data_IF_269583168625
#
_entry.id   IF_269583168625
#
_cell.length_a   1.000
_cell.length_b   1.000
_cell.length_c   1.000
_cell.angle_alpha   90.00
_cell.angle_beta   90.00
_cell.angle_gamma   90.00
#
_symmetry.space_group_name_H-M   'P 1'
#
loop_
_entity.id
_entity.type
_entity.pdbx_description
1 polymer ?
#
# COMPACT_ATOMS: atom_id res chain seq x y z
N UNK A 1 -13.75 -5.32 32.50
CA UNK A 1 -14.69 -5.60 31.40
C UNK A 1 -15.60 -6.94 32.45
N UNK A 2 -16.87 -6.39 32.12
CA UNK A 2 -18.32 -7.61 32.98
C UNK A 2 -18.95 -7.72 31.82
N UNK A 3 -18.69 -8.76 30.83
CA UNK A 3 -19.61 -9.84 30.06
C UNK A 3 -21.37 -10.15 30.39
N UNK A 4 -22.00 -8.96 29.64
CA UNK A 4 -23.37 -9.03 29.72
C UNK A 4 -24.10 -10.46 28.72
N UNK A 5 -23.12 -11.06 27.67
CA UNK A 5 -23.11 -11.96 26.99
C UNK A 5 -22.14 -12.36 26.65
N UNK A 6 -21.96 -14.18 26.87
CA UNK A 6 -20.79 -14.10 26.58
C UNK A 6 -20.81 -15.94 25.96
N UNK A 7 -19.83 -16.40 25.11
CA UNK A 7 -20.45 -17.69 23.99
C UNK A 7 -18.61 -18.25 24.66
N UNK A 8 -18.97 -18.99 26.10
CA UNK A 8 -17.34 -19.98 26.14
C UNK A 8 -17.41 -20.93 25.51
N UNK A 9 -17.19 -21.07 24.12
CA UNK A 9 -17.03 -22.66 23.65
C UNK A 9 -16.07 -22.50 22.45
N UNK A 10 -14.49 -22.69 22.94
CA UNK A 10 -13.55 -23.20 22.58
C UNK A 10 -12.51 -23.46 23.28
N UNK A 11 -11.71 -25.15 23.36
CA UNK A 11 -11.13 -25.24 24.87
C UNK A 11 -9.67 -24.98 24.81
N UNK A 12 -9.35 -23.68 23.91
CA UNK A 12 -8.18 -23.13 24.26
C UNK A 12 -7.84 -21.25 24.55
N UNK A 13 -8.64 -20.94 24.91
CA UNK A 13 -8.69 -19.46 25.65
C UNK A 13 -8.00 -19.29 27.02
N UNK A 14 -6.92 -19.15 27.26
CA UNK A 14 -5.95 -18.86 28.69
C UNK A 14 -6.55 -17.64 29.05
N UNK A 15 -7.19 -16.66 28.27
CA UNK A 15 -7.49 -15.21 28.83
C UNK A 15 -8.45 -14.76 27.60
N UNK A 16 -9.28 -14.12 28.32
CA UNK A 16 -10.84 -13.71 27.79
C UNK A 16 -10.27 -12.91 26.43
N UNK A 17 -10.79 -12.98 25.41
CA UNK A 17 -10.84 -11.69 24.27
C UNK A 17 -11.94 -11.89 23.70
N UNK A 18 -12.04 -10.38 23.52
CA UNK A 18 -13.57 -9.84 22.98
C UNK A 18 -13.68 -10.41 21.57
N UNK A 19 -14.42 -10.70 21.23
CA UNK A 19 -14.95 -10.91 19.76
C UNK A 19 -16.13 -10.00 19.16
N UNK A 20 -16.19 -10.00 18.24
CA UNK A 20 -17.17 -8.98 17.45
C UNK A 20 -18.44 -8.77 17.95
N UNK A 21 -19.00 -9.93 18.71
CA UNK A 21 -20.25 -9.73 19.54
C UNK A 21 -20.95 -9.72 20.62
N UNK A 22 -19.40 -9.87 21.72
CA UNK A 22 -19.58 -9.55 22.80
C UNK A 22 -19.23 -7.77 23.47
N UNK A 23 -20.41 -8.00 24.67
CA UNK A 23 -21.21 -6.81 25.25
C UNK A 23 -20.65 -6.91 26.32
N UNK A 24 -19.39 -5.78 26.57
CA UNK A 24 -18.08 -5.74 27.64
C UNK A 24 -18.55 -4.32 27.92
N UNK A 25 -19.46 -4.12 29.61
CA UNK A 25 -19.20 -2.96 30.42
C UNK A 25 -17.79 -2.55 31.31
N UNK A 26 -17.74 -0.92 31.40
CA UNK A 26 -16.64 -0.77 31.89
C UNK A 26 -16.73 -0.25 33.19
N UNK A 27 -18.17 -0.65 34.21
CA UNK A 27 -18.05 -0.13 35.26
C UNK A 27 -18.14 -1.19 36.23
N UNK A 28 -16.94 -1.29 37.14
CA UNK A 28 -17.46 -1.84 38.68
C UNK A 28 -17.89 -1.81 39.41
N UNK A 29 -18.94 -2.15 39.72
CA UNK A 29 -20.16 -2.40 40.88
C UNK A 29 -20.95 -1.31 41.05
N UNK A 30 -21.35 -0.33 39.83
CA UNK A 30 -22.48 0.78 40.27
C UNK A 30 -23.97 -0.06 39.87
N UNK A 31 -25.08 -0.01 40.67
CA UNK A 31 -26.28 -0.36 40.14
C UNK A 31 -27.44 0.65 40.67
N UNK A 32 -27.88 1.65 39.53
CA UNK A 32 -27.67 1.49 38.68
C UNK A 32 -26.51 2.17 37.43
N UNK A 33 -26.28 1.81 36.58
CA UNK A 33 -25.06 2.40 35.85
C UNK A 33 -25.19 3.59 35.39
N UNK A 34 -24.44 4.75 35.18
CA UNK A 34 -24.19 5.72 34.81
C UNK A 34 -24.02 5.99 33.71
N UNK A 35 -23.77 5.17 33.03
CA UNK A 35 -23.08 5.02 31.85
C UNK A 35 -23.74 4.58 30.38
N UNK A 36 -24.65 4.73 29.39
CA UNK A 36 -24.86 3.92 28.49
C UNK A 36 -23.80 2.78 28.09
N UNK A 37 -23.61 1.47 27.88
CA UNK A 37 -23.15 0.67 27.02
C UNK A 37 -22.00 1.18 26.02
N UNK A 38 -21.27 1.38 25.96
CA UNK A 38 -20.18 1.74 25.24
C UNK A 38 -19.69 0.13 23.98
N UNK A 39 -20.63 0.14 22.70
CA UNK A 39 -19.94 -1.03 22.25
C UNK A 39 -18.40 -0.42 21.35
N UNK A 40 -18.10 -1.53 21.76
CA UNK A 40 -16.30 -1.91 21.28
C UNK A 40 -16.45 -2.67 19.91
N UNK A 41 -16.86 -2.10 18.36
CA UNK A 41 -17.18 -2.91 17.46
C UNK A 41 -15.59 -2.99 16.60
N UNK A 42 -15.23 -4.15 16.68
CA UNK A 42 -14.23 -4.31 15.96
C UNK A 42 -14.47 -4.16 14.48
N UNK A 43 -13.60 -3.43 13.78
CA UNK A 43 -14.41 -3.29 12.20
C UNK A 43 -14.48 -4.68 11.07
N UNK A 44 -15.91 -4.66 10.92
CA UNK A 44 -16.37 -5.51 10.25
C UNK A 44 -15.77 -5.24 8.71
N UNK A 45 -15.14 -6.19 8.38
CA UNK A 45 -14.52 -5.99 6.80
C UNK A 45 -15.50 -6.63 5.89
N UNK A 46 -16.48 -6.03 5.95
CA UNK A 46 -17.56 -6.71 4.57
C UNK A 46 -17.50 -6.61 3.35
N UNK A 47 -16.05 -7.11 2.61
CA UNK A 47 -15.55 -8.38 1.50
C UNK A 47 -15.83 -9.64 1.85
N UNK A 48 -17.03 -10.24 1.48
CA UNK A 48 -16.78 -11.84 1.06
C UNK A 48 -15.92 -12.16 0.14
N UNK A 49 -15.34 -11.15 -0.94
CA UNK A 49 -14.41 -11.13 -2.18
C UNK A 49 -12.92 -11.27 -1.45
N UNK A 50 -12.11 -11.98 -1.73
CA UNK A 50 -10.86 -11.65 -1.32
C UNK A 50 -10.47 -11.04 -2.36
N UNK A 51 -9.12 -10.38 -2.04
CA UNK A 51 -8.11 -9.21 -2.78
C UNK A 51 -8.12 -9.75 -4.20
N UNK A 52 -8.08 -10.97 -4.35
CA UNK A 52 -8.11 -11.87 -5.74
C UNK A 52 -9.21 -11.42 -6.67
N UNK A 53 -10.21 -11.74 -6.20
CA UNK A 53 -11.30 -11.69 -6.72
C UNK A 53 -11.60 -10.04 -7.10
N UNK A 54 -11.26 -9.21 -5.85
CA UNK A 54 -11.57 -7.71 -6.37
C UNK A 54 -11.01 -6.99 -7.53
N UNK A 55 -9.73 -7.40 -7.96
CA UNK A 55 -8.35 -6.98 -8.47
C UNK A 55 -9.02 -7.70 -9.71
N UNK A 56 -9.54 -9.08 -9.78
CA UNK A 56 -9.85 -9.37 -11.02
C UNK A 56 -11.03 -9.16 -11.54
N UNK A 57 -12.27 -8.77 -11.01
CA UNK A 57 -13.85 -8.40 -11.19
C UNK A 57 -13.38 -6.90 -12.28
N UNK A 58 -12.23 -6.28 -11.54
CA UNK A 58 -11.62 -4.91 -12.25
C UNK A 58 -11.07 -4.95 -13.41
N UNK A 59 -10.36 -6.51 -14.10
CA UNK A 59 -9.91 -6.47 -14.79
C UNK A 59 -8.29 -5.97 -14.25
N UNK A 60 -7.98 -5.80 -12.85
CA UNK A 60 -6.59 -5.42 -12.78
C UNK A 60 -5.87 -6.87 -12.47
N UNK A 61 -4.95 -6.86 -13.53
CA UNK A 61 -3.71 -8.04 -13.45
C UNK A 61 -2.58 -7.83 -12.04
N UNK A 62 -2.27 -7.93 -10.97
CA UNK A 62 -1.31 -8.23 -10.27
C UNK A 62 -0.80 -8.65 -10.57
N UNK A 63 0.49 -8.93 -10.43
CA UNK A 63 1.75 -9.58 -10.77
C UNK A 63 3.16 -9.57 -10.17
N UNK A 64 3.97 -9.99 -9.96
CA UNK A 64 5.22 -9.67 -9.85
C UNK A 64 6.04 -9.47 -11.22
N UNK A 65 6.84 -8.09 -11.06
CA UNK A 65 7.09 -7.45 -12.21
C UNK A 65 8.17 -8.31 -13.16
N UNK A 66 9.08 -9.69 -12.54
CA UNK A 66 9.43 -10.72 -13.57
C UNK A 66 8.17 -11.76 -14.54
N UNK A 67 7.35 -11.93 -14.26
CA UNK A 67 6.16 -12.70 -14.33
C UNK A 67 5.03 -11.83 -15.41
N UNK A 68 5.37 -10.74 -15.31
CA UNK A 68 4.59 -9.96 -16.20
C UNK A 68 3.80 -10.35 -17.13
N UNK A 69 1.97 -10.79 -16.97
CA UNK A 69 1.33 -11.02 -17.99
C UNK A 69 0.58 -10.15 -18.60
N UNK A 70 1.27 -8.89 -19.23
CA UNK A 70 0.42 -7.71 -19.78
C UNK A 70 0.52 -8.03 -20.78
N UNK A 71 -0.55 -7.33 -21.84
CA UNK A 71 -0.19 -7.29 -23.26
C UNK A 71 0.77 -6.28 -23.82
N UNK A 72 1.89 -7.38 -23.82
CA UNK A 72 2.66 -6.61 -24.89
C UNK A 72 2.43 -6.10 -26.16
N UNK A 73 2.58 -4.53 -26.51
CA UNK A 73 2.79 -3.54 -27.45
C UNK A 73 1.72 -2.63 -28.24
N UNK A 74 2.11 -1.29 -27.95
CA UNK A 74 3.57 -0.93 -28.42
C UNK A 74 3.19 0.76 -28.46
N UNK A 75 4.84 1.35 -28.82
CA UNK A 75 4.96 2.60 -28.94
C UNK A 75 5.41 2.93 -30.79
N UNK A 76 5.18 1.87 -31.11
CA UNK A 76 4.83 2.00 -32.84
C UNK A 76 4.58 0.88 -33.63
N UNK A 77 4.26 -0.50 -32.86
CA UNK A 77 3.81 -1.89 -33.70
C UNK A 77 4.01 -2.93 -33.14
N UNK A 78 3.26 -4.29 -32.95
CA UNK A 78 2.13 -3.87 -32.87
C UNK A 78 1.41 -5.56 -32.21
N UNK A 79 1.12 -5.58 -31.10
CA UNK A 79 -0.30 -6.10 -30.64
C UNK A 79 -1.65 -5.13 -30.44
N UNK A 80 -2.77 -5.40 -30.35
CA UNK A 80 -3.27 -4.32 -30.14
C UNK A 80 -3.85 -3.12 -29.21
N UNK A 81 -3.49 -2.11 -29.71
CA UNK A 81 -3.58 -0.92 -29.36
C UNK A 81 -5.00 -0.64 -28.44
N UNK A 82 -5.64 -1.32 -28.06
CA UNK A 82 -6.74 -1.15 -27.65
C UNK A 82 -6.85 -1.67 -26.34
N UNK A 83 -5.59 -2.68 -26.42
CA UNK A 83 -5.45 -3.90 -25.57
C UNK A 83 -4.31 -3.72 -24.71
N UNK A 84 -3.51 -3.11 -25.77
CA UNK A 84 -2.18 -2.75 -24.87
C UNK A 84 -1.75 -2.56 -23.02
N UNK A 85 -0.94 -2.98 -22.84
CA UNK A 85 -0.64 -3.01 -20.95
C UNK A 85 0.71 -3.10 -20.95
N UNK A 86 0.91 -2.26 -19.82
CA UNK A 86 2.14 -2.27 -19.54
C UNK A 86 2.65 -2.45 -18.42
N UNK A 87 3.37 -3.17 -17.82
CA UNK A 87 3.68 -3.99 -16.49
C UNK A 87 4.16 -2.28 -15.46
N UNK A 88 3.44 -1.88 -14.60
CA UNK A 88 4.43 -1.29 -13.67
C UNK A 88 4.20 -1.12 -12.08
N UNK A 89 5.19 -0.69 -11.69
CA UNK A 89 5.30 -1.24 -10.63
C UNK A 89 4.50 -0.31 -9.32
N UNK A 90 3.66 -0.41 -8.57
CA UNK A 90 2.61 0.05 -7.72
C UNK A 90 3.26 1.22 -7.08
N UNK A 91 3.82 0.72 -6.36
CA UNK A 91 4.81 2.01 -5.61
C UNK A 91 6.46 2.62 -6.41
N UNK A 92 6.34 3.25 -7.08
CA UNK A 92 8.18 4.20 -7.41
C UNK A 92 9.45 3.44 -7.28
N UNK A 93 9.87 2.71 -7.96
CA UNK A 93 11.28 1.99 -7.51
C UNK A 93 12.34 2.75 -7.06
N UNK A 94 12.34 4.13 -7.73
CA UNK A 94 13.35 4.81 -7.27
C UNK A 94 13.15 5.98 -5.88
N UNK A 95 11.98 5.35 -4.96
CA UNK A 95 11.90 5.20 -3.70
C UNK A 95 12.97 4.34 -3.15
N UNK A 96 13.42 3.00 -3.58
CA UNK A 96 14.04 1.81 -2.90
C UNK A 96 15.48 1.68 -3.41
N UNK A 97 15.87 2.27 -4.53
CA UNK A 97 16.79 2.10 -5.30
C UNK A 97 17.46 3.26 -5.41
N UNK A 98 18.82 3.23 -6.00
CA UNK A 98 19.80 4.49 -6.70
C UNK A 98 19.77 4.67 -7.86
N UNK A 99 18.10 5.13 -8.41
CA UNK A 99 18.18 5.15 -9.45
C UNK A 99 16.83 4.34 -9.92
N UNK A 100 16.59 4.47 -11.11
CA UNK A 100 15.84 3.57 -11.50
C UNK A 100 15.98 2.21 -11.69
N UNK A 101 17.21 1.44 -12.08
CA UNK A 101 17.59 0.30 -12.20
C UNK A 101 18.85 0.05 -11.35
N UNK A 102 19.18 1.15 -10.25
CA UNK A 102 20.29 0.89 -9.22
C UNK A 102 20.48 0.33 -7.86
N UNK A 103 21.09 -0.46 -7.33
CA UNK A 103 21.55 -1.01 -6.31
C UNK A 103 20.19 -0.41 -5.57
N UNK A 104 19.62 -1.84 -4.28
CA UNK A 104 18.43 -1.29 -3.28
C UNK A 104 19.19 -0.56 -2.81
N UNK A 105 18.04 0.53 -2.39
CA UNK A 105 19.16 1.33 -0.68
C UNK A 105 18.95 0.81 0.65
N UNK A 106 19.68 1.26 1.65
CA UNK A 106 19.93 0.58 2.85
C UNK A 106 18.49 -0.20 3.92
N UNK A 107 18.21 1.01 3.31
CA UNK A 107 16.43 1.24 4.22
C UNK A 107 15.97 -0.08 3.36
N UNK A 108 15.67 -0.16 2.43
CA UNK A 108 14.86 -1.04 1.69
C UNK A 108 15.64 -2.71 1.89
N UNK A 109 14.47 -2.99 3.09
CA UNK A 109 14.31 -4.04 3.15
C UNK A 109 16.06 -4.81 4.39
N UNK A 110 15.49 -4.76 5.59
CA UNK A 110 16.20 -5.12 6.49
C UNK A 110 16.22 -6.89 7.01
N UNK A 111 15.50 -7.55 6.31
CA UNK A 111 15.02 -9.03 6.23
C UNK A 111 15.65 -8.77 5.10
N UNK A 112 16.02 -8.88 3.95
CA UNK A 112 16.14 -8.84 2.90
C UNK A 112 16.00 -7.88 1.39
N UNK A 113 17.26 -7.78 0.85
CA UNK A 113 17.86 -6.33 -0.03
C UNK A 113 16.12 -6.32 -1.02
N UNK A 114 15.99 -5.47 -1.77
CA UNK A 114 14.92 -4.70 -2.23
C UNK A 114 15.18 -5.52 -3.60
N UNK A 115 14.28 -6.24 -4.30
CA UNK A 115 14.27 -6.44 -5.53
C UNK A 115 13.24 -6.02 -6.53
N UNK A 116 13.71 -5.51 -7.64
CA UNK A 116 13.11 -4.99 -8.72
C UNK A 116 12.00 -5.59 -9.28
N UNK A 117 12.66 -7.22 -10.15
CA UNK A 117 11.91 -8.13 -10.48
C UNK A 117 10.87 -8.60 -9.28
N UNK A 118 10.82 -8.70 -8.36
CA UNK A 118 10.02 -9.19 -7.48
C UNK A 118 8.73 -8.28 -6.48
N UNK A 119 8.99 -6.92 -6.91
CA UNK A 119 8.26 -5.79 -6.71
C UNK A 119 7.24 -5.98 -7.11
N UNK A 120 5.96 -5.26 -6.39
CA UNK A 120 4.22 -5.91 -6.88
C UNK A 120 4.21 -4.85 -7.83
N UNK A 121 3.42 -5.14 -9.35
CA UNK A 121 3.80 -4.37 -10.56
C UNK A 121 1.65 -4.96 -10.95
N UNK A 122 1.48 -3.95 -11.66
CA UNK A 122 -0.05 -4.08 -11.98
C UNK A 122 -0.04 -3.72 -13.36
N UNK A 123 -0.87 -4.21 -14.38
CA UNK A 123 -1.02 -3.95 -15.93
C UNK A 123 -1.86 -2.71 -16.14
N UNK A 124 -1.16 -1.71 -16.63
CA UNK A 124 -1.80 -0.32 -16.88
C UNK A 124 -2.17 0.02 -18.23
N UNK A 125 -2.60 0.62 -18.95
CA UNK A 125 -2.75 0.17 -20.40
C UNK A 125 -2.32 1.88 -20.94
N UNK A 126 -0.86 1.88 -22.07
CA UNK A 126 -0.64 2.50 -23.08
C UNK A 126 0.76 3.46 -22.02
N UNK A 127 2.29 3.89 -22.77
CA UNK A 127 3.23 4.07 -22.00
C UNK A 127 3.16 5.28 -22.28
N UNK A 128 3.21 6.10 -23.14
CA UNK A 128 3.68 7.42 -23.71
C UNK A 128 2.81 8.62 -23.24
N UNK A 129 1.00 8.56 -23.55
CA UNK A 129 0.62 9.30 -23.75
C UNK A 129 -0.02 9.85 -22.17
N UNK A 130 -0.47 11.27 -21.46
CA UNK A 130 -0.97 11.45 -20.32
C UNK A 130 -2.42 11.17 -20.15
N UNK A 131 -3.09 10.88 -21.25
CA UNK A 131 -4.14 10.44 -21.36
C UNK A 131 -4.17 8.73 -21.04
N UNK A 132 -3.63 8.40 -20.48
CA UNK A 132 -3.29 6.56 -20.33
C UNK A 132 -3.26 6.24 -18.65
N UNK A 133 -3.48 5.41 -19.00
CA UNK A 133 -3.46 4.87 -17.26
C UNK A 133 -1.70 5.03 -16.56
N UNK A 134 -1.02 4.57 -17.53
CA UNK A 134 0.57 4.36 -16.90
C UNK A 134 0.73 6.00 -17.16
N UNK A 135 0.38 6.45 -17.88
CA UNK A 135 1.35 8.18 -18.49
C UNK A 135 0.17 9.13 -17.56
N UNK A 136 -0.97 8.87 -16.79
CA UNK A 136 -1.50 9.52 -15.61
C UNK A 136 -1.21 9.12 -14.68
N UNK A 137 -0.60 8.13 -13.95
CA UNK A 137 0.02 7.50 -12.69
C UNK A 137 1.34 8.10 -12.96
N UNK A 138 2.06 8.07 -14.09
CA UNK A 138 3.46 8.72 -14.20
C UNK A 138 3.46 10.51 -13.64
N UNK A 139 2.09 10.81 -14.22
CA UNK A 139 2.12 12.54 -14.00
C UNK A 139 1.70 12.77 -12.30
N UNK A 140 0.83 12.06 -12.06
CA UNK A 140 0.82 12.26 -10.29
C UNK A 140 2.05 11.95 -9.32
N UNK A 141 2.56 10.66 -10.27
CA UNK A 141 4.16 10.84 -9.13
C UNK A 141 4.91 11.43 -9.29
N UNK A 142 5.04 12.08 -10.53
CA UNK A 142 5.52 13.54 -10.99
C UNK A 142 5.43 14.69 -9.90
N UNK A 143 4.13 14.57 -9.32
CA UNK A 143 4.01 15.72 -8.57
C UNK A 143 3.99 15.36 -7.58
N UNK A 144 3.71 14.09 -6.71
CA UNK A 144 3.78 13.91 -5.21
C UNK A 144 5.52 13.60 -4.87
N UNK A 145 6.49 13.92 -6.33
CA UNK A 145 7.65 13.72 -5.99
C UNK A 145 8.38 15.62 -5.72
N UNK A 146 7.76 16.21 -6.74
CA UNK A 146 7.58 17.70 -6.64
C UNK A 146 7.69 18.23 -4.99
N UNK A 147 5.91 17.54 -4.37
CA UNK A 147 5.52 17.60 -3.03
C UNK A 147 6.74 17.44 -1.85
N UNK A 148 7.45 15.94 -2.04
CA UNK A 148 8.37 15.77 -1.58
C UNK A 148 9.72 16.98 -2.04
N UNK A 149 9.92 17.09 -2.64
CA UNK A 149 11.19 17.93 -3.26
C UNK A 149 11.18 19.49 -2.28
N UNK A 150 9.89 19.37 -2.22
CA UNK A 150 9.09 20.98 -1.51
C UNK A 150 9.47 20.77 0.12
N UNK A 151 8.82 19.53 0.43
CA UNK A 151 9.54 18.84 2.15
C UNK A 151 10.67 19.28 2.67
N UNK A 152 11.08 18.72 1.89
CA UNK A 152 12.97 18.58 1.72
C UNK A 152 13.60 19.85 2.05
N UNK A 153 13.31 20.99 1.35
CA UNK A 153 13.31 21.78 1.01
C UNK A 153 13.19 22.64 2.01
N UNK A 154 11.97 22.62 2.44
CA UNK A 154 11.89 23.23 4.03
C UNK A 154 12.27 22.60 5.76
N UNK A 155 12.68 21.15 5.14
CA UNK A 155 13.14 20.41 6.19
C UNK A 155 14.45 19.43 5.49
N UNK A 156 15.64 19.89 6.00
CA UNK A 156 16.71 19.13 5.55
C UNK A 156 16.87 17.94 6.17
N UNK A 157 16.02 17.79 6.93
CA UNK A 157 16.46 16.19 7.67
C UNK A 157 14.84 15.41 7.40
N UNK A 158 14.26 15.94 6.45
CA UNK A 158 12.68 15.40 6.73
C UNK A 158 13.24 14.11 5.44
N UNK A 159 12.72 13.02 5.61
CA UNK A 159 12.33 12.03 4.55
C UNK A 159 11.03 11.25 4.26
N UNK A 160 11.19 11.06 3.06
CA UNK A 160 9.28 10.49 3.05
C UNK A 160 9.58 8.98 3.92
N UNK A 161 8.76 8.27 4.11
CA UNK A 161 8.42 7.08 4.76
C UNK A 161 8.05 6.45 3.86
N UNK A 162 8.29 4.50 4.05
CA UNK A 162 7.43 3.64 3.24
C UNK A 162 5.59 3.94 3.09
N UNK A 163 5.13 4.66 4.38
CA UNK A 163 4.06 4.69 4.40
C UNK A 163 3.47 5.88 3.44
N UNK A 164 4.53 7.13 3.16
CA UNK A 164 3.81 8.14 2.53
C UNK A 164 4.32 8.14 0.78
N UNK A 165 5.22 6.69 0.71
CA UNK A 165 5.61 6.22 -0.72
C UNK A 165 4.51 5.26 -1.24
N UNK A 166 3.92 4.55 0.16
CA UNK A 166 2.54 3.25 -0.56
C UNK A 166 1.68 4.30 -0.87
N UNK A 167 0.84 4.81 0.29
CA UNK A 167 -0.11 6.32 -0.21
C UNK A 167 -0.15 6.71 -1.36
N UNK A 168 1.02 7.77 -1.65
CA UNK A 168 1.01 8.60 -2.75
C UNK A 168 1.09 7.82 -4.25
N UNK A 169 1.52 6.68 -4.30
CA UNK A 169 1.75 6.23 -4.96
C UNK A 169 0.09 4.92 -5.26
N UNK A 170 -0.31 4.83 -4.38
CA UNK A 170 -2.21 4.38 -4.90
C UNK A 170 -2.97 5.57 -5.02
N UNK A 171 -2.56 6.58 -4.51
CA UNK A 171 -3.52 8.02 -5.09
C UNK A 171 -3.02 7.92 -6.88
N UNK A 172 -2.11 7.97 -6.95
CA UNK A 172 -1.29 7.89 -8.34
C UNK A 172 -2.34 6.93 -9.01
N UNK A 173 -2.70 5.60 -8.93
CA UNK A 173 -3.10 4.49 -8.96
C UNK A 173 -4.57 4.75 -9.37
N UNK A 174 -5.45 5.62 -8.43
CA UNK A 174 -6.66 5.58 -8.46
C UNK A 174 -6.98 7.03 -9.46
N UNK A 175 -5.92 8.03 -9.92
CA UNK A 175 -5.64 9.03 -11.00
C UNK A 175 -5.90 8.25 -12.10
N UNK A 176 -5.19 7.40 -12.15
CA UNK A 176 -4.89 6.66 -13.33
C UNK A 176 -5.61 5.94 -13.47
N UNK A 177 -6.89 4.65 -13.01
CA UNK A 177 -7.68 3.87 -13.24
C UNK A 177 -9.28 4.87 -12.83
N UNK A 178 -9.63 6.24 -13.42
CA UNK A 178 -10.71 6.81 -12.79
C UNK A 178 -11.16 6.07 -13.99
N UNK A 179 -12.67 6.05 -13.91
CA UNK A 179 -13.40 6.31 -12.80
C UNK A 179 -13.46 4.81 -11.87
N UNK A 180 -12.74 3.74 -12.21
CA UNK A 180 -12.80 2.34 -11.86
C UNK A 180 -12.78 2.02 -10.51
N UNK A 181 -11.56 2.74 -10.09
CA UNK A 181 -11.50 3.00 -8.13
C UNK A 181 -11.52 3.95 -7.78
N UNK A 182 -12.56 4.71 -8.24
CA UNK A 182 -13.00 6.50 -7.34
C UNK A 182 -13.32 5.60 -6.16
N UNK A 183 -12.98 6.90 -4.84
CA UNK A 183 -13.72 6.78 -3.85
C UNK A 183 -15.50 6.48 -3.89
N UNK A 184 -16.05 6.01 -3.14
CA UNK A 184 -17.50 5.83 -3.23
C UNK A 184 -18.18 6.96 -2.77
N UNK A 185 -19.32 7.03 -2.59
CA UNK A 185 -20.20 8.29 -2.36
C UNK A 185 -19.99 8.62 -0.83
N UNK A 186 -19.38 9.69 0.05
CA UNK A 186 -19.07 9.77 1.05
C UNK A 186 -17.76 9.30 1.28
N UNK A 187 -17.19 9.29 0.21
CA UNK A 187 -15.33 9.56 0.22
C UNK A 187 -14.83 8.06 1.16
N UNK A 188 -15.39 6.72 0.99
CA UNK A 188 -15.16 5.63 1.26
C UNK A 188 -14.35 4.91 0.43
N UNK A 189 -13.31 4.91 0.72
CA UNK A 189 -11.94 4.09 -0.33
C UNK A 189 -12.45 3.19 -0.96
N UNK A 190 -12.27 2.91 -2.31
CA UNK A 190 -12.60 2.11 -2.58
C UNK A 190 -12.02 0.49 -2.51
N UNK A 191 -12.70 -0.64 -2.48
CA UNK A 191 -11.90 -1.81 -1.96
C UNK A 191 -10.73 -2.07 -2.86
N UNK A 192 -10.61 -1.94 -4.20
CA UNK A 192 -9.40 -2.30 -4.49
C UNK A 192 -8.10 -1.57 -4.04
N UNK A 193 -8.13 -0.68 -3.60
CA UNK A 193 -7.29 0.58 -3.55
C UNK A 193 -6.72 -0.13 -2.22
N UNK A 194 -7.84 -0.45 -0.80
CA UNK A 194 -6.96 -1.77 0.19
C UNK A 194 -6.50 -2.63 -0.40
N UNK A 195 -6.80 -3.38 -1.14
CA UNK A 195 -6.09 -4.60 -1.38
C UNK A 195 -4.94 -4.80 -2.64
N UNK A 196 -4.33 -3.73 -3.54
CA UNK A 196 -3.33 -2.98 -3.47
C UNK A 196 -1.82 -2.51 -2.66
N UNK A 197 -3.09 -2.19 -1.44
CA UNK A 197 -2.31 -1.63 -0.40
C UNK A 197 -1.76 -2.77 0.47
N UNK A 198 -2.94 -3.96 0.65
CA UNK A 198 -2.47 -5.52 1.01
C UNK A 198 -1.44 -6.11 0.52
N UNK A 199 -1.65 -6.00 -0.72
CA UNK A 199 -0.45 -6.63 -1.70
C UNK A 199 0.89 -5.93 -1.98
N UNK A 200 0.81 -4.58 -1.33
CA UNK A 200 2.50 -4.23 -1.38
C UNK A 200 2.91 -4.39 0.28
N UNK A 201 1.58 -4.21 1.07
CA UNK A 201 2.44 -4.97 2.29
C UNK A 201 3.10 -6.16 2.61
N UNK A 202 2.46 -7.25 1.39
CA UNK A 202 3.21 -8.72 1.67
C UNK A 202 4.57 -8.72 1.11
N UNK A 203 4.81 -8.24 0.28
CA UNK A 203 6.04 -7.87 -0.80
C UNK A 203 7.44 -6.78 0.77
N UNK A 204 6.46 -5.61 0.85
CA UNK A 204 7.95 -4.65 1.65
C UNK A 204 7.79 -4.89 3.24
N UNK A 205 6.75 -5.35 3.61
CA UNK A 205 6.41 -5.27 5.15
C UNK A 205 6.66 -7.17 5.47
N UNK A 206 6.18 -7.72 5.25
CA UNK A 206 6.33 -9.30 5.16
C UNK A 206 7.61 -10.00 4.48
N UNK A 207 7.95 -9.55 3.55
CA UNK A 207 9.35 -10.32 3.13
C UNK A 207 10.39 -9.34 3.07
N UNK A 208 10.88 -7.80 2.84
CA UNK A 208 11.93 -7.14 3.23
C UNK A 208 11.51 -6.59 4.32
N UNK A 209 10.76 -6.74 5.72
CA UNK A 209 10.70 -6.28 6.81
C UNK A 209 10.60 -4.87 7.36
N UNK A 210 9.96 -4.09 6.27
CA UNK A 210 9.53 -2.82 6.37
C UNK A 210 8.98 -2.23 7.03
N UNK A 211 8.76 -1.16 7.73
CA UNK A 211 7.26 -0.90 8.16
C UNK A 211 7.15 0.20 8.03
N UNK A 212 5.72 0.85 8.17
CA UNK A 212 5.36 2.59 7.85
C UNK A 212 6.08 3.46 7.67
N UNK A 213 6.52 3.46 8.35
CA UNK A 213 7.94 4.73 9.09
C UNK A 213 8.95 4.28 8.56
N UNK A 214 9.51 3.23 8.22
CA UNK A 214 10.63 2.99 7.62
C UNK A 214 11.04 3.90 6.07
N UNK A 215 11.94 5.04 6.46
CA UNK A 215 12.57 6.08 5.28
C UNK A 215 12.99 5.30 4.37
N UNK A 216 12.84 6.29 3.53
CA UNK A 216 12.66 5.90 1.56
C UNK A 216 13.14 7.25 0.86
N UNK A 217 13.82 6.78 -0.16
CA UNK A 217 14.28 8.23 -1.20
C UNK A 217 13.77 8.96 -1.82
N UNK A 218 13.53 9.83 -1.32
CA UNK A 218 12.78 10.94 -2.40
C UNK A 218 13.23 10.50 -4.09
N UNK A 219 12.54 10.45 -5.08
CA UNK A 219 12.83 9.49 -6.28
C UNK A 219 13.19 10.72 -6.96
N UNK A 220 14.57 11.34 -6.88
CA UNK A 220 14.91 12.08 -7.89
C UNK A 220 16.82 12.26 -7.27
N UNK A 221 17.51 12.19 -8.39
CA UNK A 221 18.72 11.60 -8.28
C UNK A 221 19.90 12.85 -7.27
N UNK A 222 19.50 14.21 -7.15
CA UNK A 222 19.87 14.62 -6.46
C UNK A 222 19.53 14.56 -4.90
N UNK A 223 19.37 13.46 -4.59
CA UNK A 223 18.86 13.46 -2.88
C UNK A 223 19.40 12.00 -2.95
N UNK A 224 19.86 11.80 -1.44
CA UNK A 224 20.47 10.56 -1.19
C UNK A 224 19.76 9.84 -0.41
N UNK A 225 20.16 8.25 -0.80
CA UNK A 225 19.46 7.58 0.26
C UNK A 225 19.31 7.76 1.79
N UNK A 226 18.29 7.67 2.47
CA UNK A 226 18.03 7.29 3.92
C UNK A 226 19.43 6.45 4.24
N UNK A 227 20.46 7.29 5.73
CA UNK A 227 20.84 6.18 6.26
C UNK A 227 20.22 4.86 7.09
N UNK A 228 20.92 3.57 6.85
CA UNK A 228 20.36 2.52 7.81
C UNK A 228 20.11 2.79 8.98
N UNK A 229 19.57 3.27 10.23
CA UNK A 229 19.72 3.70 11.51
C UNK A 229 20.04 2.18 12.14
N UNK A 230 20.20 0.80 11.46
CA UNK A 230 20.83 0.16 12.42
C UNK A 230 22.31 -0.19 12.24
N UNK A 231 23.22 0.25 11.17
CA UNK A 231 24.48 -0.01 10.60
C UNK A 231 25.59 0.59 11.64
N UNK A 232 24.78 1.41 12.94
CA UNK A 232 25.54 2.64 13.61
C UNK A 232 26.40 1.75 14.56
N UNK A 233 26.10 0.02 14.71
CA UNK A 233 26.77 -0.56 15.91
C UNK A 233 27.81 -1.64 15.75
N UNK A 234 28.09 -2.00 14.86
CA UNK A 234 29.01 -2.57 14.37
C UNK A 234 31.15 -1.84 14.02
N UNK A 235 31.52 -1.76 14.71
CA UNK A 235 33.03 -0.88 15.17
C UNK A 235 33.23 -2.27 16.16
#
# INVERSE_FOLDING_TARGET
EFFKSWSPNVKFDGEPVIRMTDLATNNHASDPPNAPPWPHIAGVNPATASCAEILAALGLKFHKHEDSPCEAEDRAGGSNKATFEQSDHIIQTACFTDGRLGEAIPTAGPNKAYDINKAPCVCLKDASRRSTEHGEKSASQRQSKRDWVAKRKADANWNPTYKDAREDNLDAMKDALKPRIDDGPNGEEHPAVGCLRVECDKYFKDELGMDDDTPVKIPHKSYAAPADPGAAGIS
#
